data_IF_397336840118
#
_entry.id   IF_397336840118
#
_cell.length_a   1.000
_cell.length_b   1.000
_cell.length_c   1.000
_cell.angle_alpha   90.00
_cell.angle_beta   90.00
_cell.angle_gamma   90.00
#
_symmetry.space_group_name_H-M   'P 1'
#
loop_
_entity.id
_entity.type
_entity.pdbx_description
1 polymer ?
#
# COMPACT_ATOMS: atom_id res chain seq x y z
N UNK A 1 14.50 12.01 -4.34
CA UNK A 1 13.41 11.06 -4.37
C UNK A 1 12.37 11.44 -3.16
N UNK A 2 12.80 11.27 -1.57
CA UNK A 2 11.41 11.30 -0.92
C UNK A 2 10.39 12.67 -1.42
N UNK A 3 10.82 13.90 -1.42
CA UNK A 3 10.00 14.74 -2.14
C UNK A 3 9.07 14.43 -2.78
N UNK A 4 9.10 13.43 -4.35
CA UNK A 4 8.29 12.88 -5.04
C UNK A 4 6.99 12.15 -3.84
N UNK A 5 7.90 11.38 -3.06
CA UNK A 5 6.63 10.38 -2.05
C UNK A 5 5.97 11.76 -1.80
N UNK A 6 6.39 12.65 -1.43
CA UNK A 6 5.97 13.60 -0.42
C UNK A 6 4.53 14.26 -0.82
N UNK A 7 5.00 14.60 -2.05
CA UNK A 7 3.88 15.49 -3.13
C UNK A 7 2.96 13.84 -3.33
N UNK A 8 2.97 12.84 -3.47
CA UNK A 8 2.34 12.07 -4.01
C UNK A 8 1.16 11.89 -2.64
N UNK A 9 1.89 11.37 -1.23
CA UNK A 9 1.30 11.61 -0.18
C UNK A 9 0.43 12.74 0.30
N UNK A 10 0.88 13.81 -0.07
CA UNK A 10 0.06 15.09 0.18
C UNK A 10 -0.86 15.34 -0.49
N UNK A 11 -1.10 15.05 -2.25
CA UNK A 11 -1.80 14.96 -2.60
C UNK A 11 -3.13 13.71 -2.04
N UNK A 12 -2.39 12.72 -2.05
CA UNK A 12 -3.70 11.65 -1.41
C UNK A 12 -4.35 12.56 -0.10
N UNK A 13 -3.57 12.97 0.98
CA UNK A 13 -3.94 13.35 2.19
C UNK A 13 -5.34 14.13 1.69
N UNK A 14 -5.17 15.41 0.77
CA UNK A 14 -5.69 16.54 0.69
C UNK A 14 -7.25 15.99 -0.14
N UNK A 15 -7.08 14.84 -1.33
CA UNK A 15 -8.06 14.23 -1.82
C UNK A 15 -9.02 13.46 -0.40
N UNK A 16 -8.56 13.04 0.05
CA UNK A 16 -8.77 12.17 1.45
C UNK A 16 -9.83 13.36 2.56
N UNK A 17 -9.24 13.85 2.67
CA UNK A 17 -9.83 14.87 3.53
C UNK A 17 -11.27 15.36 2.92
N UNK A 18 -11.25 15.69 1.55
CA UNK A 18 -12.32 16.57 1.05
C UNK A 18 -13.44 15.15 1.00
N UNK A 19 -12.70 13.94 0.96
CA UNK A 19 -14.02 12.76 0.56
C UNK A 19 -14.34 11.93 1.54
N UNK A 20 -13.50 11.66 2.20
CA UNK A 20 -13.30 10.73 3.02
C UNK A 20 -14.60 10.37 4.38
N UNK A 21 -14.94 12.22 4.81
CA UNK A 21 -15.44 12.57 5.51
C UNK A 21 -17.31 12.58 4.89
N UNK A 22 -17.11 12.57 3.84
CA UNK A 22 -19.25 12.91 2.97
C UNK A 22 -19.41 11.59 3.96
N UNK A 23 -20.64 12.11 3.77
CA UNK A 23 -22.14 11.23 3.97
C UNK A 23 -22.09 9.94 3.04
N UNK A 24 -22.47 8.90 3.26
CA UNK A 24 -22.29 8.19 2.48
C UNK A 24 -21.43 6.98 2.05
N UNK A 25 -19.88 7.38 2.92
CA UNK A 25 -19.05 6.99 2.60
C UNK A 25 -18.62 5.47 3.27
N UNK A 26 -17.97 4.04 2.68
CA UNK A 26 -18.11 3.05 3.61
C UNK A 26 -16.60 3.10 4.70
N UNK A 27 -17.14 2.31 5.30
CA UNK A 27 -15.74 1.96 6.48
C UNK A 27 -14.26 1.76 5.50
N UNK A 28 -14.25 1.39 4.88
CA UNK A 28 -13.13 0.38 3.80
C UNK A 28 -12.59 2.23 3.50
N UNK A 29 -12.97 3.05 2.59
CA UNK A 29 -12.72 3.98 2.20
C UNK A 29 -11.68 4.73 3.15
N UNK A 30 -12.65 4.99 4.47
CA UNK A 30 -12.00 5.56 5.61
C UNK A 30 -10.46 4.52 6.15
N UNK A 31 -10.98 3.90 6.13
CA UNK A 31 -9.63 3.04 6.28
C UNK A 31 -8.35 3.46 5.56
N UNK A 32 -8.72 2.74 4.17
CA UNK A 32 -7.88 3.37 2.68
C UNK A 32 -6.89 4.82 3.46
N UNK A 33 -7.69 5.95 3.35
CA UNK A 33 -7.75 7.05 3.57
C UNK A 33 -6.75 7.33 4.64
N UNK A 34 -6.72 6.63 6.06
CA UNK A 34 -5.76 6.50 7.64
C UNK A 34 -4.67 5.57 6.73
N UNK A 35 -5.14 5.10 6.10
CA UNK A 35 -3.39 4.31 5.66
C UNK A 35 -2.14 5.40 4.74
N UNK A 36 -3.33 6.37 3.74
CA UNK A 36 -2.61 6.97 3.40
C UNK A 36 -2.03 8.29 4.16
N UNK A 37 -2.78 8.78 4.98
CA UNK A 37 -2.36 10.49 6.11
C UNK A 37 -1.40 9.25 6.88
N UNK A 38 -0.96 8.41 7.15
CA UNK A 38 -0.11 7.33 7.44
C UNK A 38 1.05 7.53 6.72
N UNK A 39 1.38 7.33 5.77
CA UNK A 39 2.39 7.38 5.23
C UNK A 39 2.79 9.25 4.82
N UNK A 40 1.98 9.94 4.82
CA UNK A 40 2.00 11.15 4.89
C UNK A 40 2.91 11.55 5.66
N UNK A 41 2.02 10.93 7.46
CA UNK A 41 2.74 11.42 8.29
C UNK A 41 4.16 11.04 8.20
N UNK A 42 4.54 9.59 7.91
CA UNK A 42 5.86 9.21 7.82
C UNK A 42 7.04 10.05 6.96
N UNK A 43 6.57 10.28 5.63
CA UNK A 43 7.56 11.43 4.78
C UNK A 43 7.65 12.62 5.48
N UNK A 44 6.25 13.60 6.00
CA UNK A 44 6.70 14.45 6.40
C UNK A 44 7.79 14.45 7.77
N UNK A 45 7.74 13.39 8.54
CA UNK A 45 8.77 13.47 9.48
C UNK A 45 9.93 12.86 8.93
N UNK A 46 10.03 12.68 7.48
CA UNK A 46 11.88 11.90 7.06
C UNK A 46 11.95 13.42 6.41
N UNK A 47 11.20 14.07 5.72
CA UNK A 47 11.42 15.02 4.93
C UNK A 47 11.79 16.25 5.94
N UNK A 48 11.12 16.68 7.15
CA UNK A 48 11.72 17.23 8.21
C UNK A 48 12.98 17.05 8.81
N UNK A 49 13.13 15.93 8.94
CA UNK A 49 14.41 14.92 9.16
C UNK A 49 15.29 15.69 8.32
N UNK A 50 15.77 15.69 7.65
CA UNK A 50 16.79 15.77 6.69
C UNK A 50 16.57 16.58 6.19
N UNK A 51 15.98 17.75 6.25
CA UNK A 51 16.32 19.29 6.36
C UNK A 51 16.70 19.90 7.55
N UNK A 52 16.55 19.45 9.08
CA UNK A 52 17.17 19.92 10.15
C UNK A 52 18.43 19.23 10.55
N UNK A 53 18.18 17.73 10.33
CA UNK A 53 19.59 16.66 10.65
C UNK A 53 20.07 15.59 9.91
N UNK A 54 20.71 15.80 9.04
CA UNK A 54 20.53 14.39 7.86
C UNK A 54 21.04 13.19 8.35
N UNK A 55 21.70 13.26 9.12
CA UNK A 55 22.22 12.36 10.28
C UNK A 55 20.95 11.62 10.99
N UNK A 56 19.94 12.24 11.18
CA UNK A 56 18.81 11.61 12.21
C UNK A 56 17.97 10.76 11.10
N UNK A 57 18.00 11.07 9.56
CA UNK A 57 17.09 10.47 8.66
C UNK A 57 18.10 8.96 8.45
N UNK A 58 19.02 9.25 8.49
CA UNK A 58 20.35 7.75 8.25
C UNK A 58 19.64 6.51 9.18
N UNK A 59 19.84 5.58 8.66
CA UNK A 59 19.67 4.06 9.59
C UNK A 59 17.95 4.60 9.95
N UNK A 60 17.59 3.64 11.01
CA UNK A 60 16.52 4.00 11.21
C UNK A 60 15.57 5.07 12.22
N UNK A 61 14.09 5.22 11.39
CA UNK A 61 13.79 6.51 12.12
C UNK A 61 12.03 6.44 12.24
N UNK A 62 11.60 7.26 12.78
CA UNK A 62 10.24 7.32 13.41
C UNK A 62 9.13 7.11 12.34
N UNK A 63 9.31 7.95 10.85
CA UNK A 63 9.20 7.90 9.48
C UNK A 63 8.70 6.12 9.22
N UNK A 64 9.55 5.42 9.49
CA UNK A 64 9.32 4.24 9.32
C UNK A 64 8.04 3.75 9.51
N UNK A 65 6.99 4.21 10.60
CA UNK A 65 6.33 3.68 11.21
C UNK A 65 4.77 4.17 10.08
N UNK A 66 5.14 5.25 9.69
CA UNK A 66 3.79 5.58 8.95
C UNK A 66 3.97 4.77 7.41
N UNK A 67 5.27 3.99 7.36
CA UNK A 67 5.14 3.27 5.90
C UNK A 67 4.49 2.14 6.14
N UNK A 68 4.86 1.60 7.71
CA UNK A 68 4.46 0.33 8.12
C UNK A 68 3.15 0.41 8.25
N UNK A 69 2.35 1.57 8.63
CA UNK A 69 1.07 1.98 9.21
C UNK A 69 0.09 1.80 8.31
N UNK A 70 0.64 2.20 6.34
CA UNK A 70 0.19 2.73 5.04
C UNK A 70 -0.36 0.86 5.18
N UNK A 71 0.49 0.19 4.81
CA UNK A 71 0.58 -1.73 4.65
C UNK A 71 -0.57 -1.85 5.60
N UNK A 72 -0.53 -1.67 7.13
CA UNK A 72 -1.52 -2.18 7.95
C UNK A 72 -2.98 -1.70 7.81
N UNK A 73 -3.21 -0.65 7.74
CA UNK A 73 -4.36 0.07 6.99
C UNK A 73 -5.00 -0.74 5.76
N UNK A 74 -4.31 -0.79 4.69
CA UNK A 74 -4.44 -1.62 3.69
C UNK A 74 -4.66 -2.78 4.11
N UNK A 75 -4.00 -3.83 4.80
CA UNK A 75 -4.34 -4.97 5.28
C UNK A 75 -5.72 -5.04 5.85
N UNK A 76 -6.27 -4.48 6.97
CA UNK A 76 -7.10 -4.29 7.96
C UNK A 76 -8.16 -3.57 7.00
N UNK A 77 -8.53 -2.79 5.96
CA UNK A 77 -9.36 -2.51 4.93
C UNK A 77 -9.58 -3.89 3.87
N UNK A 78 -9.11 -4.55 3.70
CA UNK A 78 -9.05 -5.65 3.25
C UNK A 78 -9.19 -7.02 4.06
N UNK A 79 -8.62 -7.52 4.58
CA UNK A 79 -9.07 -8.74 6.12
C UNK A 79 -10.64 -8.08 6.38
N UNK A 80 -10.93 -7.09 6.93
CA UNK A 80 -12.12 -6.32 8.07
C UNK A 80 -13.29 -6.09 7.15
N UNK A 81 -13.07 -5.85 6.15
CA UNK A 81 -14.12 -5.46 5.35
C UNK A 81 -14.44 -6.14 3.93
N UNK A 82 -13.62 -6.46 2.85
CA UNK A 82 -14.20 -6.77 1.85
C UNK A 82 -13.80 -8.25 1.32
N UNK A 83 -13.16 -8.67 2.04
CA UNK A 83 -12.58 -10.29 2.16
C UNK A 83 -13.36 -11.30 2.42
N UNK A 84 -14.13 -10.46 3.62
CA UNK A 84 -15.58 -11.86 4.02
C UNK A 84 -16.71 -11.69 3.18
N UNK A 85 -16.92 -10.87 2.22
CA UNK A 85 -17.72 -10.60 0.84
C UNK A 85 -17.62 -11.87 -0.42
N UNK A 86 -15.96 -11.69 -0.54
CA UNK A 86 -15.51 -12.38 -1.22
C UNK A 86 -15.12 -13.58 -1.55
N UNK A 87 -14.90 -13.87 -0.03
CA UNK A 87 -14.10 -15.30 -0.17
C UNK A 87 -15.00 -15.83 1.56
N UNK A 88 -15.51 -16.63 0.87
CA UNK A 88 -16.37 -17.54 2.12
C UNK A 88 -15.55 -18.99 2.67
N UNK A 89 -14.44 -19.06 2.35
CA UNK A 89 -13.31 -20.15 2.80
C UNK A 89 -13.12 -21.35 2.17
N UNK A 90 -14.54 -21.38 0.80
CA UNK A 90 -14.49 -22.54 0.10
C UNK A 90 -13.48 -23.19 -0.73
N UNK A 91 -13.49 -24.91 -1.03
CA UNK A 91 -12.76 -25.13 -1.88
C UNK A 91 -12.75 -24.74 -3.31
N UNK A 92 -14.08 -23.89 -4.17
CA UNK A 92 -14.13 -23.53 -4.80
C UNK A 92 -12.77 -22.26 -5.57
N UNK A 93 -12.52 -21.29 -4.35
CA UNK A 93 -11.49 -20.08 -4.34
C UNK A 93 -10.32 -20.87 -4.32
N UNK A 94 -9.70 -21.75 -3.82
CA UNK A 94 -8.27 -21.92 -3.54
C UNK A 94 -7.72 -22.18 -4.56
N UNK A 95 -7.94 -21.85 -5.48
CA UNK A 95 -6.67 -21.71 -6.60
C UNK A 95 -6.44 -20.45 -6.87
N UNK A 96 -7.86 -19.43 -6.76
CA UNK A 96 -7.62 -18.03 -6.38
C UNK A 96 -6.38 -17.62 -4.75
N UNK A 97 -6.97 -18.06 -3.94
CA UNK A 97 -5.94 -18.11 -2.73
C UNK A 97 -4.52 -18.29 -3.07
N UNK A 98 -4.45 -19.36 -3.93
CA UNK A 98 -3.24 -20.62 -4.02
C UNK A 98 -1.82 -19.04 -4.88
N UNK A 99 -2.27 -18.73 -6.40
CA UNK A 99 -2.17 -17.81 -6.80
C UNK A 99 -2.04 -16.34 -6.46
N UNK A 100 -2.88 -15.82 -5.46
CA UNK A 100 -2.32 -14.43 -4.86
C UNK A 100 -1.13 -14.97 -3.57
N UNK A 101 -1.21 -15.89 -3.19
CA UNK A 101 -0.29 -16.50 -2.11
C UNK A 101 1.05 -16.64 -2.56
N UNK A 102 0.78 -17.11 -3.88
CA UNK A 102 2.49 -16.61 -4.83
C UNK A 102 3.09 -15.42 -5.44
N UNK A 103 1.75 -14.89 -5.77
CA UNK A 103 2.43 -13.53 -5.56
C UNK A 103 2.65 -12.44 -4.36
N UNK A 104 2.19 -13.17 -3.44
CA UNK A 104 2.47 -12.27 -2.28
C UNK A 104 4.38 -12.82 -1.64
N UNK A 105 3.65 -13.85 -2.24
CA UNK A 105 5.31 -14.59 -1.43
C UNK A 105 6.71 -13.64 -1.92
N UNK A 106 6.41 -14.24 -3.76
CA UNK A 106 7.37 -13.40 -4.74
C UNK A 106 7.63 -12.35 -4.11
N UNK A 107 6.93 -11.43 -3.72
CA UNK A 107 6.86 -9.74 -2.80
C UNK A 107 7.89 -9.87 -1.68
N UNK A 108 7.43 -10.69 -0.55
CA UNK A 108 7.89 -10.71 0.11
C UNK A 108 9.34 -11.62 0.21
N UNK A 109 9.83 -12.60 -0.48
CA UNK A 109 10.80 -12.93 -0.68
C UNK A 109 12.01 -12.02 -1.26
N UNK A 110 11.32 -11.39 -2.70
CA UNK A 110 12.38 -10.77 -3.04
C UNK A 110 12.63 -9.22 -2.03
N UNK A 111 11.57 -8.69 -1.32
CA UNK A 111 12.03 -7.80 -0.59
C UNK A 111 12.74 -8.10 0.78
N UNK A 112 12.59 -9.10 1.46
CA UNK A 112 13.52 -9.83 2.31
C UNK A 112 14.85 -9.96 2.11
N UNK A 113 14.88 -10.61 0.36
CA UNK A 113 16.22 -10.62 0.34
C UNK A 113 17.08 -9.57 -0.13
N UNK A 114 16.77 -8.66 -0.37
CA UNK A 114 16.67 -7.05 -0.72
C UNK A 114 17.38 -6.42 0.66
N UNK A 115 16.34 -6.76 1.53
CA UNK A 115 16.36 -6.68 2.76
C UNK A 115 17.45 -7.02 3.90
N UNK A 116 18.12 -8.30 3.48
CA UNK A 116 18.96 -8.92 4.26
C UNK A 116 20.56 -8.72 3.31
N UNK A 117 20.60 -8.41 2.72
CA UNK A 117 21.69 -8.69 0.88
C UNK A 117 22.28 -7.05 1.14
N UNK A 118 20.92 -6.22 0.65
CA UNK A 118 21.31 -4.89 0.38
C UNK A 118 21.76 -3.28 0.94
N UNK A 119 20.89 -3.99 2.52
CA UNK A 119 20.64 -2.93 3.90
C UNK A 119 21.59 -2.82 4.92
N UNK A 120 21.86 -2.38 5.78
CA UNK A 120 22.07 -2.35 6.95
C UNK A 120 21.17 -2.83 8.56
N UNK A 121 19.75 -2.16 7.71
CA UNK A 121 18.56 -2.10 8.79
C UNK A 121 17.54 -3.23 9.18
N UNK A 122 18.21 -4.52 8.45
CA UNK A 122 17.67 -5.70 8.56
C UNK A 122 16.13 -6.01 8.86
N UNK A 123 16.90 -5.92 9.80
CA UNK A 123 15.24 -5.96 11.11
C UNK A 123 13.98 -4.92 11.04
N UNK A 124 14.56 -4.33 11.20
CA UNK A 124 13.31 -2.81 10.57
C UNK A 124 13.25 -3.21 9.23
N UNK A 125 13.51 -3.73 8.38
CA UNK A 125 12.95 -3.48 6.95
C UNK A 125 12.26 -5.17 6.86
N UNK A 126 12.45 -6.51 7.17
CA UNK A 126 11.92 -7.86 7.71
C UNK A 126 10.53 -6.93 8.32
N UNK A 127 10.40 -6.18 9.37
CA UNK A 127 9.10 -5.23 10.03
C UNK A 127 8.31 -5.02 8.77
N UNK A 128 8.49 -4.10 8.00
CA UNK A 128 8.23 -3.61 6.57
C UNK A 128 7.68 -4.21 5.96
N UNK A 129 8.29 -5.74 5.41
CA UNK A 129 7.66 -6.30 4.47
C UNK A 129 7.21 -7.51 4.64
N UNK A 130 6.46 -7.64 6.22
CA UNK A 130 5.85 -8.12 6.83
C UNK A 130 3.77 -7.85 6.45
N UNK A 131 3.44 -6.30 6.69
CA UNK A 131 2.31 -6.16 6.17
C UNK A 131 2.33 -5.76 4.67
N UNK A 132 3.21 -5.02 4.30
CA UNK A 132 3.79 -5.00 2.41
C UNK A 132 3.12 -6.92 2.13
N UNK A 133 3.35 -7.33 2.39
CA UNK A 133 2.99 -9.33 2.05
C UNK A 133 2.05 -9.22 2.31
N UNK A 134 1.29 -8.85 3.57
CA UNK A 134 -0.43 -9.33 3.95
C UNK A 134 -0.89 -8.14 2.76
N UNK A 135 -0.71 -7.15 2.73
CA UNK A 135 -1.66 -6.23 1.98
C UNK A 135 -1.55 -6.47 0.35
N UNK A 136 -0.09 -7.14 -0.41
CA UNK A 136 -0.19 -7.99 -1.55
C UNK A 136 -0.81 -8.98 -1.72
N UNK A 137 -0.92 -9.92 -0.89
CA UNK A 137 -1.92 -11.09 -1.04
C UNK A 137 -3.28 -10.71 -1.22
N UNK A 138 -4.19 -9.69 -0.04
CA UNK A 138 -5.22 -9.67 -0.41
C UNK A 138 -5.55 -8.37 -1.91
N UNK A 139 -4.59 -7.89 -2.25
CA UNK A 139 -4.55 -7.09 -3.07
C UNK A 139 -5.02 -7.93 -4.69
N UNK A 140 -3.66 -9.32 -4.54
CA UNK A 140 -3.62 -10.03 -5.62
C UNK A 140 -4.70 -11.13 -6.12
N UNK A 141 -5.64 -11.36 -4.26
CA UNK A 141 -6.77 -11.96 -4.49
C UNK A 141 -7.88 -11.33 -5.08
N UNK A 142 -8.04 -10.11 -4.85
CA UNK A 142 -9.28 -9.71 -4.85
C UNK A 142 -9.61 -8.87 -6.63
N UNK A 143 -8.11 -9.15 -7.01
CA UNK A 143 -7.87 -8.49 -8.32
C UNK A 143 -7.77 -9.73 -9.20
N UNK A 144 -8.25 -10.79 -8.96
CA UNK A 144 -8.17 -12.39 -9.76
C UNK A 144 -9.53 -12.88 -9.45
N UNK A 145 -9.89 -12.70 -8.02
CA UNK A 145 -11.37 -12.78 -8.11
C UNK A 145 -12.35 -12.98 -8.94
N UNK A 146 -13.34 -13.70 -9.21
CA UNK A 146 -15.15 -13.76 -9.06
C UNK A 146 -15.59 -12.48 -8.86
N UNK A 147 -16.40 -12.21 -9.32
CA UNK A 147 -17.42 -11.03 -8.98
C UNK A 147 -18.35 -11.91 -7.99
N UNK A 148 -18.67 -10.90 -7.00
CA UNK A 148 -20.46 -11.37 -6.57
C UNK A 148 -21.76 -10.70 -7.07
N UNK A 149 -22.95 -10.92 -6.76
CA UNK A 149 -23.85 -9.97 -6.98
C UNK A 149 -23.86 -9.17 -7.83
N UNK A 150 -23.39 -7.84 -7.00
CA UNK A 150 -23.48 -6.91 -6.96
C UNK A 150 -22.05 -5.79 -8.59
N UNK A 151 -21.53 -6.38 -8.41
CA UNK A 151 -20.14 -6.07 -9.43
C UNK A 151 -18.94 -5.00 -8.67
N UNK A 152 -19.09 -5.85 -6.98
CA UNK A 152 -18.15 -5.33 -5.99
C UNK A 152 -17.11 -5.29 -6.31
N UNK A 153 -16.58 -6.10 -6.40
CA UNK A 153 -15.17 -6.83 -6.75
C UNK A 153 -14.62 -6.25 -7.87
N UNK A 154 -15.50 -6.69 -9.13
CA UNK A 154 -14.52 -5.89 -10.10
C UNK A 154 -14.67 -4.10 -10.18
N UNK A 155 -15.35 -3.59 -9.17
CA UNK A 155 -15.30 -1.97 -9.77
C UNK A 155 -13.77 -1.84 -8.50
N UNK A 156 -13.65 -2.65 -7.49
CA UNK A 156 -11.96 -2.34 -7.02
C UNK A 156 -10.62 -2.94 -8.04
N UNK A 157 -11.51 -3.63 -8.61
CA UNK A 157 -9.83 -4.18 -9.36
C UNK A 157 -9.02 -3.81 -10.09
N UNK A 158 -8.90 -1.70 -9.96
CA UNK A 158 -8.31 -0.79 -10.55
C UNK A 158 -7.48 -0.29 -9.54
N UNK A 159 -8.29 -0.49 -7.92
CA UNK A 159 -7.71 -0.30 -6.99
C UNK A 159 -6.84 -1.16 -6.34
N UNK A 160 -7.15 -2.28 -6.52
CA UNK A 160 -6.02 -3.22 -6.26
C UNK A 160 -4.79 -3.72 -6.88
N UNK A 161 -5.16 -3.72 -8.22
CA UNK A 161 -3.84 -3.54 -9.45
C UNK A 161 -2.87 -2.12 -9.09
N UNK A 162 -3.44 -0.96 -8.39
CA UNK A 162 -2.35 -0.07 -8.10
C UNK A 162 -2.03 -0.43 -6.52
N UNK A 163 -2.72 -1.08 -5.81
CA UNK A 163 -2.25 -1.30 -4.66
C UNK A 163 -1.18 -2.63 -5.00
N UNK A 164 -1.82 -3.49 -5.49
CA UNK A 164 -0.36 -4.30 -5.75
C UNK A 164 0.92 -3.50 -6.22
N UNK A 165 0.95 -2.73 -7.21
CA UNK A 165 2.11 -2.40 -7.47
C UNK A 165 2.71 -1.64 -6.58
N UNK A 166 2.66 -0.78 -5.54
CA UNK A 166 2.67 0.09 -4.56
C UNK A 166 3.34 -1.10 -3.66
N UNK A 167 2.74 -2.05 -3.41
CA UNK A 167 3.60 -3.00 -2.88
C UNK A 167 5.03 -3.50 -3.34
N UNK A 168 5.06 -3.97 -4.64
CA UNK A 168 6.27 -3.55 -5.24
C UNK A 168 7.17 -2.48 -5.33
N UNK A 169 6.68 -1.61 -5.90
CA UNK A 169 7.32 -0.56 -5.42
C UNK A 169 7.84 -0.06 -4.35
N UNK A 170 7.25 0.29 -2.82
CA UNK A 170 7.96 0.50 -2.01
C UNK A 170 8.59 -0.66 -1.52
N UNK A 171 8.37 -2.28 -1.79
CA UNK A 171 9.23 -3.28 -1.50
C UNK A 171 10.67 -2.74 -2.38
N UNK A 172 10.36 -2.49 -3.62
CA UNK A 172 12.07 -2.21 -4.14
C UNK A 172 13.00 -0.72 -3.57
N UNK A 173 11.66 0.00 -2.82
CA UNK A 173 12.69 1.19 -2.79
C UNK A 173 13.13 1.23 -1.36
N UNK A 174 12.32 0.47 -0.74
CA UNK A 174 12.58 -0.06 0.99
C UNK A 174 14.16 -0.63 0.80
N UNK A 175 13.85 -2.14 0.11
CA UNK A 175 14.59 -2.69 0.76
C UNK A 175 15.79 -3.16 -0.04
N UNK A 176 15.31 -2.70 -1.96
CA UNK A 176 17.11 -2.45 -2.53
C UNK A 176 17.84 -1.66 -2.94
N UNK A 177 16.86 0.24 -2.14
CA UNK A 177 17.24 1.17 -2.31
C UNK A 177 18.18 1.46 -3.49
N UNK A 178 17.63 1.34 -5.11
CA UNK A 178 18.56 1.53 -6.11
C UNK A 178 18.86 3.12 -6.01
N UNK A 179 19.93 3.66 -6.29
CA UNK A 179 20.56 4.82 -6.79
C UNK A 179 20.23 5.16 -8.11
N UNK A 180 20.62 6.36 -8.45
CA UNK A 180 20.72 6.75 -9.73
C UNK A 180 19.46 7.02 -10.22
N UNK A 181 19.41 6.68 -11.80
CA UNK A 181 17.80 6.87 -12.34
C UNK A 181 16.87 5.84 -12.18
N UNK A 182 17.16 4.67 -11.73
CA UNK A 182 16.32 4.08 -11.11
C UNK A 182 15.27 4.16 -9.94
N UNK A 183 16.22 4.92 -8.75
CA UNK A 183 15.62 4.97 -7.49
C UNK A 183 14.71 6.69 -7.79
N UNK A 184 15.18 7.54 -9.20
CA UNK A 184 14.20 8.15 -9.01
C UNK A 184 13.23 8.07 -9.49
N UNK A 185 13.18 7.10 -10.50
CA UNK A 185 11.61 6.57 -11.74
C UNK A 185 11.09 5.93 -9.90
N UNK A 186 11.68 5.00 -9.58
CA UNK A 186 10.43 4.79 -8.56
C UNK A 186 10.38 5.37 -8.09
N UNK A 187 10.32 6.31 -7.36
CA UNK A 187 9.90 7.43 -5.99
C UNK A 187 9.21 8.30 -7.22
N UNK A 188 9.11 8.46 -8.16
CA UNK A 188 8.26 9.21 -9.40
C UNK A 188 6.89 8.44 -9.09
N UNK A 189 7.26 6.59 -8.99
CA UNK A 189 6.12 6.34 -9.52
C UNK A 189 5.56 6.05 -8.44
N UNK A 190 5.98 5.93 -6.79
CA UNK A 190 5.65 5.33 -5.61
C UNK A 190 4.43 6.85 -5.25
N UNK A 191 4.97 8.15 -5.53
CA UNK A 191 4.39 9.12 -5.77
C UNK A 191 3.13 9.36 -6.35
N UNK A 192 3.14 8.96 -7.78
CA UNK A 192 1.97 8.74 -8.74
C UNK A 192 0.80 8.00 -8.18
N UNK A 193 1.77 6.89 -7.31
CA UNK A 193 0.42 5.85 -7.28
C UNK A 193 -0.47 6.26 -5.97
N UNK A 194 0.40 6.44 -4.92
CA UNK A 194 -0.12 7.12 -3.15
C UNK A 194 -1.34 8.31 -4.17
N UNK A 195 -0.90 8.72 -5.42
CA UNK A 195 -1.55 10.06 -5.37
C UNK A 195 -2.87 9.67 -5.92
N UNK A 196 -2.89 8.50 -6.80
CA UNK A 196 -4.18 8.05 -7.52
C UNK A 196 -5.22 7.03 -6.82
N UNK A 197 -4.22 6.68 -5.71
CA UNK A 197 -5.04 5.26 -5.19
C UNK A 197 -5.87 5.52 -4.37
N UNK A 198 -6.58 6.82 -3.58
CA UNK A 198 -7.91 7.18 -3.44
C UNK A 198 -8.73 7.63 -4.18
N UNK A 199 -8.63 8.19 -5.48
CA UNK A 199 -9.50 8.33 -5.90
C UNK A 199 -9.98 6.80 -7.06
N UNK A 200 -8.96 5.79 -6.95
CA UNK A 200 -9.51 4.92 -7.48
C UNK A 200 -10.51 3.88 -6.68
N UNK A 201 -9.77 4.23 -5.12
CA UNK A 201 -11.16 3.21 -4.39
C UNK A 201 -12.08 4.14 -4.34
N UNK A 202 -12.10 5.47 -4.36
CA UNK A 202 -13.48 6.49 -4.44
C UNK A 202 -14.38 6.04 -5.66
N UNK A 203 -13.70 5.45 -6.77
CA UNK A 203 -14.40 5.19 -7.61
C UNK A 203 -15.21 3.56 -7.71
N UNK A 204 -14.40 2.88 -6.91
CA UNK A 204 -14.73 1.29 -6.67
C UNK A 204 -15.82 1.31 -5.44
N UNK A 205 -15.92 2.22 -4.53
CA UNK A 205 -16.72 2.10 -3.41
C UNK A 205 -18.21 2.76 -3.77
N UNK A 206 -18.30 3.63 -5.01
CA UNK A 206 -19.53 4.08 -5.15
C UNK A 206 -20.54 3.36 -5.29
N UNK A 207 -19.87 2.16 -6.16
CA UNK A 207 -21.34 1.25 -6.25
C UNK A 207 -21.83 0.06 -5.24
N UNK A 208 -20.81 0.85 -3.89
CA UNK A 208 -21.64 -0.18 -2.79
C UNK A 208 -22.77 0.61 -2.13
N UNK A 209 -23.23 1.41 -2.42
CA UNK A 209 -24.52 2.09 -2.20
C UNK A 209 -25.76 2.22 -3.41
N UNK A 210 -25.66 1.16 -4.29
CA UNK A 210 -26.49 1.36 -5.32
C UNK A 210 -27.51 0.04 -5.39
#
# INVERSE_FOLDING_TARGET
MIYLRFAGAAAALVWGLCTAFRPRVPLYYKIVFFGMASCFLGSCYEALARLLEPSAAEGFHVGYFGYIGLFFFLYSSYYGAINSLADGGGREFRRYRLIAGLAAALIGASGLCGAWLASEQHVLLTIFILPVTMAAYFAAKLLIMPDVELGIIAAMRPFNALVLVLCVVQAAEFCCAPGGAAGWALAACDGVLLALALPAARMGVRKWFI
#
